data_IF_848974272890
#
_entry.id   IF_848974272890
#
_cell.length_a   1.000
_cell.length_b   1.000
_cell.length_c   1.000
_cell.angle_alpha   90.00
_cell.angle_beta   90.00
_cell.angle_gamma   90.00
#
_symmetry.space_group_name_H-M   'P 1'
#
loop_
_entity.id
_entity.type
_entity.pdbx_description
1 polymer ?
#
# COMPACT_ATOMS: atom_id res chain seq x y z
N UNK A 1 2.06 -94.94 -46.25
CA UNK A 1 1.23 -93.56 -47.10
C UNK A 1 0.51 -93.21 -45.65
N UNK A 2 0.27 -91.59 -45.35
CA UNK A 2 -0.71 -91.11 -44.89
C UNK A 2 -0.13 -90.43 -44.22
N UNK A 3 0.31 -89.21 -44.48
CA UNK A 3 0.35 -88.06 -43.31
C UNK A 3 -1.12 -87.46 -42.58
N UNK A 4 -1.15 -87.35 -41.37
CA UNK A 4 -2.15 -87.06 -40.90
C UNK A 4 -2.45 -85.78 -40.19
N UNK A 5 -2.24 -84.57 -40.50
CA UNK A 5 -2.54 -83.30 -39.62
C UNK A 5 -3.72 -83.06 -38.70
N UNK A 6 -3.16 -82.71 -37.58
CA UNK A 6 -4.12 -81.95 -36.77
C UNK A 6 -4.32 -80.92 -36.58
N UNK A 7 -5.95 -80.63 -37.17
CA UNK A 7 -6.41 -79.29 -37.58
C UNK A 7 -7.01 -78.96 -36.14
N UNK A 8 -6.13 -77.69 -35.66
CA UNK A 8 -6.83 -77.18 -34.17
C UNK A 8 -8.04 -76.19 -34.47
N UNK A 9 -8.97 -76.63 -33.86
CA UNK A 9 -10.40 -76.12 -34.22
C UNK A 9 -10.76 -75.38 -32.59
N UNK A 10 -10.68 -73.88 -32.77
CA UNK A 10 -10.56 -72.81 -31.24
C UNK A 10 -12.59 -72.97 -31.54
N UNK A 11 -12.96 -73.07 -30.36
CA UNK A 11 -14.48 -72.86 -30.61
C UNK A 11 -14.43 -71.21 -29.44
N UNK A 12 -15.15 -70.66 -29.79
CA UNK A 12 -15.55 -69.21 -29.40
C UNK A 12 -16.98 -69.20 -28.53
N UNK A 13 -16.61 -69.18 -27.17
CA UNK A 13 -17.90 -69.13 -26.16
C UNK A 13 -17.94 -67.98 -25.87
N UNK A 14 -19.41 -67.46 -26.54
CA UNK A 14 -20.00 -66.26 -26.28
C UNK A 14 -20.84 -65.82 -25.14
N UNK A 15 -20.02 -65.59 -24.38
CA UNK A 15 -21.43 -65.21 -22.67
C UNK A 15 -22.05 -64.34 -22.83
N UNK A 16 -23.15 -64.48 -22.68
CA UNK A 16 -23.95 -63.97 -22.03
C UNK A 16 -24.06 -62.92 -21.15
N UNK A 17 -24.12 -61.03 -21.00
CA UNK A 17 -24.14 -60.22 -20.41
C UNK A 17 -25.40 -60.36 -19.78
N UNK A 18 -25.59 -60.45 -18.70
CA UNK A 18 -27.15 -59.91 -18.14
C UNK A 18 -26.60 -58.56 -17.26
N UNK A 19 -27.51 -57.31 -17.87
CA UNK A 19 -27.21 -56.16 -17.57
C UNK A 19 -28.58 -56.06 -16.27
N UNK A 20 -28.33 -56.24 -15.18
CA UNK A 20 -29.15 -55.38 -13.91
C UNK A 20 -28.96 -54.12 -13.64
N UNK A 21 -30.33 -53.70 -14.11
CA UNK A 21 -29.96 -52.31 -14.15
C UNK A 21 -30.55 -52.27 -12.32
N UNK A 22 -29.44 -51.05 -12.03
CA UNK A 22 -29.74 -50.44 -10.21
C UNK A 22 -30.63 -49.66 -10.12
N UNK A 23 -31.51 -49.35 -10.40
CA UNK A 23 -32.53 -48.61 -9.84
C UNK A 23 -31.98 -47.45 -8.69
N UNK A 24 -30.98 -46.24 -8.52
CA UNK A 24 -30.67 -46.08 -7.63
C UNK A 24 -32.29 -44.77 -7.40
N UNK A 25 -33.04 -45.07 -6.19
CA UNK A 25 -34.04 -44.17 -5.45
C UNK A 25 -33.15 -43.32 -4.73
N UNK A 26 -32.81 -41.94 -5.55
CA UNK A 26 -32.58 -40.63 -4.88
C UNK A 26 -33.76 -40.03 -4.05
N UNK A 27 -33.43 -40.62 -2.87
CA UNK A 27 -34.49 -39.99 -1.63
C UNK A 27 -34.24 -38.73 -1.51
N UNK A 28 -34.37 -37.43 -1.94
CA UNK A 28 -34.57 -36.11 -1.68
C UNK A 28 -35.24 -35.76 -0.67
N UNK A 29 -34.57 -35.96 0.56
CA UNK A 29 -34.84 -35.69 1.83
C UNK A 29 -35.19 -34.14 1.29
N UNK A 30 -35.87 -33.20 1.37
CA UNK A 30 -36.22 -31.70 1.66
C UNK A 30 -36.48 -31.66 2.76
N UNK A 31 -35.60 -31.06 3.06
CA UNK A 31 -35.58 -30.71 4.82
C UNK A 31 -36.92 -29.55 4.57
N UNK A 32 -37.80 -29.77 5.25
CA UNK A 32 -39.13 -28.99 5.42
C UNK A 32 -38.40 -28.01 6.12
N UNK A 33 -38.57 -26.51 5.71
CA UNK A 33 -37.82 -25.09 6.71
C UNK A 33 -36.37 -25.04 6.23
N UNK A 34 -35.90 -24.98 4.70
CA UNK A 34 -35.14 -23.69 4.84
C UNK A 34 -35.06 -22.17 4.33
N UNK A 35 -34.48 -21.58 5.16
CA UNK A 35 -33.83 -19.96 4.96
C UNK A 35 -32.76 -19.77 4.10
N UNK A 36 -33.19 -19.56 2.82
CA UNK A 36 -32.23 -19.00 1.75
C UNK A 36 -31.97 -17.38 1.84
N UNK A 37 -30.13 -17.35 2.60
CA UNK A 37 -29.83 -15.93 2.84
C UNK A 37 -29.31 -15.96 1.33
N UNK A 38 -30.18 -14.60 0.23
CA UNK A 38 -29.54 -14.57 -1.31
C UNK A 38 -28.44 -13.07 -1.20
N UNK A 39 -28.93 -12.36 0.10
CA UNK A 39 -28.29 -11.20 0.48
C UNK A 39 -28.02 -10.45 2.00
N UNK A 40 -27.45 -10.69 3.03
CA UNK A 40 -25.88 -10.40 2.31
C UNK A 40 -24.99 -11.87 1.73
N UNK A 41 -24.05 -11.63 1.67
CA UNK A 41 -23.26 -12.87 0.75
C UNK A 41 -21.75 -13.05 2.17
N UNK A 42 -21.53 -14.35 1.99
CA UNK A 42 -21.03 -14.77 2.49
C UNK A 42 -19.48 -14.64 2.52
N UNK A 43 -18.58 -13.99 3.99
CA UNK A 43 -17.25 -13.39 3.65
C UNK A 43 -17.42 -12.51 2.60
N UNK A 44 -18.16 -11.76 2.19
CA UNK A 44 -18.54 -10.47 1.58
C UNK A 44 -17.49 -9.20 2.09
N UNK A 45 -16.77 -8.83 0.94
CA UNK A 45 -16.50 -7.00 1.67
C UNK A 45 -17.10 -6.41 0.59
N UNK A 46 -18.21 -5.30 1.32
CA UNK A 46 -18.89 -4.51 0.52
C UNK A 46 -18.59 -2.78 1.08
N UNK A 47 -18.46 -2.45 -0.12
CA UNK A 47 -18.36 -0.69 -0.31
C UNK A 47 -19.54 0.53 0.56
N UNK A 48 -20.45 -0.18 0.57
CA UNK A 48 -21.57 1.00 1.10
C UNK A 48 -21.96 -0.23 2.01
N UNK A 49 -22.55 1.00 3.39
CA UNK A 49 -22.97 1.02 4.43
C UNK A 49 -24.37 0.04 4.65
N UNK A 50 -25.07 0.42 3.03
CA UNK A 50 -26.32 0.55 3.08
C UNK A 50 -26.77 -1.15 2.20
N UNK A 51 -26.83 -2.32 2.79
CA UNK A 51 -26.90 -3.49 2.46
C UNK A 51 -28.50 -4.03 1.99
N UNK A 52 -28.56 -4.26 1.07
CA UNK A 52 -29.81 -5.03 0.88
C UNK A 52 -29.87 -6.75 1.69
N UNK A 53 -30.91 -6.43 2.61
CA UNK A 53 -30.89 -8.07 2.94
C UNK A 53 -32.35 -8.72 2.31
N UNK A 54 -32.12 -9.54 1.28
CA UNK A 54 -32.99 -10.65 0.76
C UNK A 54 -32.91 -12.34 1.23
N UNK A 55 -34.35 -12.19 1.48
CA UNK A 55 -33.90 -14.00 2.15
C UNK A 55 -35.27 -14.21 1.80
N UNK A 56 -35.30 -15.80 1.36
CA UNK A 56 -36.25 -16.70 0.88
C UNK A 56 -36.73 -17.53 1.91
N UNK A 57 -37.92 -17.62 2.08
CA UNK A 57 -38.36 -19.03 3.22
C UNK A 57 -38.83 -20.36 2.32
N UNK A 58 -38.81 -21.20 2.65
CA UNK A 58 -39.63 -22.31 2.34
C UNK A 58 -41.77 -22.45 2.52
N UNK A 59 -41.30 -21.69 3.73
CA UNK A 59 -43.11 -21.55 4.11
C UNK A 59 -43.33 -20.07 5.13
N UNK A 60 -44.20 -19.81 4.87
CA UNK A 60 -44.97 -18.46 6.17
C UNK A 60 -43.87 -18.70 7.52
N UNK A 61 -43.48 -18.07 7.73
CA UNK A 61 -42.85 -17.62 8.66
C UNK A 61 -44.00 -16.71 9.95
N UNK A 62 -44.20 -17.08 10.87
CA UNK A 62 -44.85 -16.18 11.73
C UNK A 62 -43.90 -15.41 12.44
N UNK A 63 -42.62 -15.06 12.51
CA UNK A 63 -41.62 -14.16 13.47
C UNK A 63 -40.11 -14.69 12.75
N UNK A 64 -39.94 -13.50 11.63
CA UNK A 64 -38.40 -13.46 11.26
C UNK A 64 -37.45 -12.12 12.16
N UNK A 65 -36.60 -12.50 12.68
CA UNK A 65 -35.62 -11.67 13.60
C UNK A 65 -34.74 -11.52 13.15
N UNK A 66 -33.52 -10.81 13.15
CA UNK A 66 -32.31 -10.36 13.50
C UNK A 66 -31.37 -10.11 14.53
N UNK A 67 -30.38 -10.55 14.53
CA UNK A 67 -29.00 -9.92 15.46
C UNK A 67 -27.92 -10.12 14.46
N UNK A 68 -27.13 -8.98 15.40
CA UNK A 68 -25.87 -8.70 14.74
C UNK A 68 -24.85 -8.55 15.83
N UNK A 69 -23.64 -9.05 15.30
CA UNK A 69 -22.55 -9.59 16.38
C UNK A 69 -23.12 -9.79 17.95
N UNK A 70 -23.84 -11.11 18.00
CA UNK A 70 -24.54 -11.41 19.35
C UNK A 70 -24.89 -10.05 20.11
N UNK A 71 -25.64 -9.55 19.72
CA UNK A 71 -26.76 -8.44 19.97
C UNK A 71 -28.12 -8.92 20.43
N UNK A 72 -29.01 -7.84 20.58
CA UNK A 72 -30.47 -8.21 20.65
C UNK A 72 -31.04 -8.21 19.38
N UNK A 73 -31.46 -9.53 19.63
CA UNK A 73 -32.68 -9.77 18.15
C UNK A 73 -33.77 -8.70 17.89
N UNK A 74 -33.56 -8.10 16.99
CA UNK A 74 -34.74 -6.79 16.56
C UNK A 74 -35.43 -7.74 15.42
N UNK A 75 -36.59 -7.70 15.68
CA UNK A 75 -37.99 -8.56 14.63
C UNK A 75 -38.06 -7.56 13.30
N UNK A 76 -37.75 -8.53 12.26
CA UNK A 76 -37.66 -8.17 10.69
C UNK A 76 -39.01 -8.38 10.36
N UNK A 77 -39.74 -9.49 10.19
CA UNK A 77 -41.46 -9.13 9.91
C UNK A 77 -42.28 -10.42 10.65
N UNK A 78 -43.30 -10.27 11.11
CA UNK A 78 -44.17 -11.19 11.15
C UNK A 78 -45.65 -11.50 9.78
N UNK A 79 -45.56 -12.91 10.34
CA UNK A 79 -46.60 -13.55 8.67
C UNK A 79 -45.59 -13.00 7.44
N UNK A 80 -44.33 -13.64 7.37
CA UNK A 80 -44.05 -13.03 5.69
C UNK A 80 -43.35 -14.71 5.04
N UNK A 81 -43.63 -14.49 3.73
CA UNK A 81 -43.38 -15.74 2.97
C UNK A 81 -41.82 -15.09 1.82
N UNK A 82 -41.31 -13.74 2.65
CA UNK A 82 -40.00 -13.49 2.01
C UNK A 82 -39.61 -12.10 3.12
N UNK A 83 -38.14 -12.55 2.44
CA UNK A 83 -37.76 -10.36 3.14
C UNK A 83 -37.52 -10.39 2.04
N UNK A 84 -37.52 -8.98 1.22
CA UNK A 84 -36.57 -8.36 0.71
C UNK A 84 -36.44 -8.57 -0.83
N UNK A 85 -37.42 -9.51 -1.14
CA UNK A 85 -37.31 -10.16 -2.46
C UNK A 85 -38.35 -9.80 -3.44
N UNK A 86 -39.63 -9.37 -2.91
CA UNK A 86 -40.63 -8.89 -3.61
C UNK A 86 -40.42 -7.03 -3.28
N UNK A 87 -39.86 -6.87 -2.25
CA UNK A 87 -39.89 -5.39 -1.83
C UNK A 87 -38.58 -5.17 -1.32
N UNK A 88 -37.50 -4.42 -1.54
CA UNK A 88 -35.90 -4.32 -1.04
C UNK A 88 -36.36 -3.97 0.14
N UNK A 89 -35.78 -3.99 0.97
CA UNK A 89 -35.33 -4.35 2.33
C UNK A 89 -33.49 -3.69 2.24
N UNK A 90 -33.53 -2.76 2.75
CA UNK A 90 -31.93 -2.43 2.99
C UNK A 90 -31.51 -2.18 4.55
N UNK A 91 -30.39 -2.78 5.06
CA UNK A 91 -30.42 -2.26 6.40
C UNK A 91 -28.88 -1.52 6.47
N UNK A 92 -28.34 -0.81 7.27
CA UNK A 92 -27.21 0.07 7.90
C UNK A 92 -26.72 -0.41 8.39
N UNK A 93 -25.20 -1.06 8.62
CA UNK A 93 -24.12 -1.32 8.91
C UNK A 93 -23.08 -0.32 9.79
N UNK A 94 -22.60 -0.46 10.35
CA UNK A 94 -21.22 0.36 10.66
C UNK A 94 -20.14 -0.25 10.10
N UNK A 95 -19.02 0.49 9.78
CA UNK A 95 -17.73 0.04 9.77
C UNK A 95 -17.33 -1.31 10.21
N UNK A 96 -16.58 -2.04 9.73
CA UNK A 96 -16.24 -3.31 10.11
C UNK A 96 -16.25 -5.19 9.80
N UNK A 97 -16.36 -5.40 10.51
CA UNK A 97 -16.99 -7.11 10.89
C UNK A 97 -18.29 -7.02 11.57
N UNK A 98 -19.36 -7.85 10.40
CA UNK A 98 -20.46 -7.96 10.80
C UNK A 98 -20.97 -9.67 11.21
N UNK A 99 -21.51 -10.47 11.90
CA UNK A 99 -21.67 -11.90 11.84
C UNK A 99 -23.43 -11.70 12.32
N UNK A 100 -24.31 -11.68 11.24
CA UNK A 100 -25.51 -11.86 11.06
C UNK A 100 -26.20 -13.03 11.73
N UNK A 101 -26.92 -13.12 12.63
CA UNK A 101 -27.92 -14.41 13.10
C UNK A 101 -29.58 -13.97 12.76
N UNK A 102 -29.67 -14.93 11.64
CA UNK A 102 -31.04 -14.80 11.52
C UNK A 102 -32.19 -15.91 11.82
N UNK A 103 -32.68 -15.69 12.43
CA UNK A 103 -33.72 -16.44 13.30
C UNK A 103 -35.35 -16.46 12.75
N UNK A 104 -35.76 -17.41 12.24
CA UNK A 104 -37.11 -17.60 11.39
C UNK A 104 -37.66 -19.04 12.71
N UNK A 105 -39.38 -18.18 13.10
CA UNK A 105 -39.92 -18.78 13.95
C UNK A 105 -40.98 -19.30 12.79
N UNK A 106 -41.38 -20.54 12.45
CA UNK A 106 -42.39 -21.12 12.23
C UNK A 106 -43.27 -21.64 13.19
N UNK A 107 -44.60 -21.92 13.02
CA UNK A 107 -45.39 -22.54 13.17
C UNK A 107 -44.96 -23.75 14.28
N UNK A 108 -44.37 -24.32 13.60
CA UNK A 108 -43.94 -25.91 14.27
C UNK A 108 -42.54 -26.07 14.74
N UNK A 109 -42.19 -24.89 13.96
CA UNK A 109 -40.17 -25.11 14.37
C UNK A 109 -39.44 -24.15 14.41
N UNK A 110 -38.43 -23.78 15.23
CA UNK A 110 -37.26 -22.46 14.58
C UNK A 110 -36.00 -22.89 13.93
N UNK A 111 -35.45 -22.30 13.14
CA UNK A 111 -34.78 -22.34 12.53
C UNK A 111 -33.99 -20.81 12.62
N UNK A 112 -32.73 -21.21 12.84
CA UNK A 112 -31.48 -20.35 12.95
C UNK A 112 -30.39 -20.55 11.71
N UNK A 113 -29.71 -18.97 11.08
CA UNK A 113 -28.64 -19.78 10.03
C UNK A 113 -27.84 -18.32 10.25
N UNK A 114 -26.54 -17.93 10.36
CA UNK A 114 -25.85 -16.77 10.28
C UNK A 114 -24.64 -16.57 9.12
N UNK A 115 -24.32 -15.90 9.20
CA UNK A 115 -23.49 -15.14 7.73
C UNK A 115 -22.24 -13.96 8.37
N UNK A 116 -21.79 -14.15 7.68
CA UNK A 116 -20.81 -13.25 8.05
C UNK A 116 -20.21 -12.64 6.73
N UNK A 117 -19.85 -10.82 7.29
CA UNK A 117 -19.25 -10.30 5.61
C UNK A 117 -18.66 -8.76 6.85
N UNK A 118 -17.80 -7.80 5.73
CA UNK A 118 -17.30 -7.06 5.96
C UNK A 118 -17.97 -5.94 5.35
N UNK A 119 -17.62 -4.69 6.08
CA UNK A 119 -17.83 -3.09 5.51
C UNK A 119 -16.68 -2.62 5.60
N UNK A 120 -16.24 -1.76 4.75
CA UNK A 120 -15.24 -1.31 4.53
C UNK A 120 -15.89 -0.10 3.14
N UNK A 121 -16.44 0.81 3.64
CA UNK A 121 -16.74 2.03 3.07
C UNK A 121 -16.50 3.75 2.95
N UNK A 122 -15.06 3.27 3.58
CA UNK A 122 -14.64 4.48 3.42
C UNK A 122 -13.19 4.53 2.52
N UNK A 123 -13.64 5.75 1.72
CA UNK A 123 -12.63 5.09 0.13
C UNK A 123 -11.09 5.54 1.06
N UNK A 124 -10.11 5.45 0.42
CA UNK A 124 -8.59 5.89 0.57
C UNK A 124 -8.85 7.41 0.53
N UNK A 125 -7.34 8.20 1.00
CA UNK A 125 -7.35 9.26 0.74
C UNK A 125 -5.70 9.74 0.59
N UNK A 126 -5.07 10.24 -0.31
CA UNK A 126 -3.87 10.38 0.00
C UNK A 126 -3.96 12.34 -0.27
N UNK A 127 -3.43 12.59 0.98
CA UNK A 127 -3.22 13.91 1.71
C UNK A 127 -2.17 14.79 1.42
N UNK A 128 -0.89 13.88 1.07
CA UNK A 128 0.25 14.69 0.48
C UNK A 128 1.27 13.71 -0.23
N UNK A 129 2.05 14.23 -1.62
CA UNK A 129 2.96 13.62 -1.84
C UNK A 129 4.01 15.09 -2.19
N UNK A 130 5.04 14.25 -2.13
CA UNK A 130 6.82 15.09 -2.25
C UNK A 130 7.44 13.58 -3.05
N UNK A 131 7.97 14.20 -4.27
CA UNK A 131 8.56 15.80 -4.77
C UNK A 131 7.21 16.66 -4.94
N UNK A 132 7.63 17.72 -4.93
CA UNK A 132 6.86 18.84 -5.60
C UNK A 132 6.75 18.86 -7.02
N UNK A 133 5.92 19.50 -7.86
CA UNK A 133 5.59 20.25 -9.36
C UNK A 133 6.71 21.17 -9.20
N UNK A 134 8.21 20.63 -10.18
CA UNK A 134 8.93 21.64 -10.51
C UNK A 134 10.17 21.52 -9.12
N UNK A 135 10.31 20.78 -8.34
CA UNK A 135 11.28 20.52 -7.51
C UNK A 135 12.37 19.57 -8.28
N UNK A 136 13.46 19.63 -8.12
CA UNK A 136 14.53 18.52 -8.60
C UNK A 136 14.16 17.83 -7.47
N UNK A 137 15.13 16.15 -7.85
CA UNK A 137 15.29 15.38 -6.75
C UNK A 137 16.26 14.57 -7.07
N UNK A 138 17.02 13.47 -6.28
CA UNK A 138 17.88 12.83 -6.33
C UNK A 138 17.18 10.84 -6.15
N UNK A 139 15.69 11.46 -5.88
CA UNK A 139 15.27 9.76 -6.12
C UNK A 139 14.73 9.42 -4.29
N UNK A 140 15.44 10.63 -3.53
CA UNK A 140 15.58 9.73 -1.93
C UNK A 140 14.31 10.81 -1.03
N UNK A 141 14.01 11.22 -1.80
CA UNK A 141 12.74 12.50 -1.33
C UNK A 141 11.12 11.90 -1.63
N UNK A 142 10.99 10.87 -2.40
CA UNK A 142 9.92 9.75 -2.48
C UNK A 142 9.14 10.21 -1.37
N UNK A 143 7.77 10.84 -0.80
CA UNK A 143 6.85 10.72 0.37
C UNK A 143 5.94 10.96 -0.05
N UNK A 144 4.57 9.52 0.61
CA UNK A 144 2.99 9.61 0.57
C UNK A 144 2.97 10.43 1.77
N UNK A 145 1.49 10.37 2.34
CA UNK A 145 0.54 11.22 3.45
C UNK A 145 -1.01 10.68 2.71
N UNK A 146 -1.15 9.14 3.49
CA UNK A 146 -2.30 9.12 3.73
C UNK A 146 -3.57 8.72 4.45
N UNK A 147 -4.83 8.65 4.33
CA UNK A 147 -5.58 7.90 5.69
C UNK A 147 -6.33 6.87 4.86
N UNK A 148 -6.02 5.43 5.18
CA UNK A 148 -7.19 4.40 4.89
C UNK A 148 -6.86 3.58 5.86
N UNK A 149 -7.86 2.69 6.62
CA UNK A 149 -8.49 1.94 7.73
C UNK A 149 -8.31 0.68 7.22
N UNK A 150 -8.05 -0.17 5.99
CA UNK A 150 -7.91 -1.28 5.41
C UNK A 150 -7.48 -1.69 3.99
N UNK A 151 -6.01 -0.60 4.48
CA UNK A 151 -5.16 -0.88 3.36
C UNK A 151 -4.49 -1.97 2.39
N UNK A 152 -4.86 -2.12 1.38
CA UNK A 152 -4.47 -3.27 0.70
C UNK A 152 -3.03 -3.29 -0.43
N UNK A 153 -3.03 -2.02 -0.75
CA UNK A 153 -1.55 -1.71 -2.22
C UNK A 153 -1.49 0.05 -2.02
N UNK A 154 -0.40 0.13 -1.86
CA UNK A 154 0.18 1.14 -2.30
C UNK A 154 1.31 1.23 -3.70
N UNK A 155 0.74 2.18 -4.81
CA UNK A 155 1.61 1.76 -5.69
C UNK A 155 2.44 3.33 -5.83
N UNK A 156 3.77 3.45 -6.23
CA UNK A 156 4.29 4.20 -6.95
C UNK A 156 4.31 3.94 -8.42
N UNK A 157 3.65 4.84 -8.99
CA UNK A 157 3.58 4.97 -10.71
C UNK A 157 5.13 6.01 -11.16
N UNK A 158 6.08 5.31 -11.39
CA UNK A 158 6.55 6.02 -12.51
C UNK A 158 7.48 5.34 -13.66
N UNK A 159 8.32 5.73 -14.70
CA UNK A 159 8.40 3.97 -15.48
C UNK A 159 9.64 3.26 -15.04
N UNK A 160 9.20 2.51 -14.60
CA UNK A 160 8.12 1.41 -14.34
C UNK A 160 7.71 2.03 -12.97
N UNK A 161 6.27 1.27 -12.73
CA UNK A 161 5.44 1.43 -11.40
C UNK A 161 5.96 0.39 -10.27
N UNK A 162 6.46 0.84 -9.27
CA UNK A 162 6.74 0.06 -8.10
C UNK A 162 5.60 -0.15 -7.59
N UNK A 163 5.44 -1.13 -6.87
CA UNK A 163 5.14 -1.95 -5.85
C UNK A 163 5.13 -1.25 -4.69
N UNK A 164 4.59 -0.97 -3.78
CA UNK A 164 5.00 -0.36 -2.10
C UNK A 164 4.45 -1.01 -1.20
N UNK A 165 3.99 -2.39 -1.13
CA UNK A 165 2.80 -2.69 -0.77
C UNK A 165 3.74 -3.21 1.02
N UNK A 166 5.07 -3.51 0.57
CA UNK A 166 5.89 -4.01 1.90
C UNK A 166 6.94 -3.26 2.69
N UNK A 167 6.69 -1.82 1.45
CA UNK A 167 7.44 -0.54 2.40
C UNK A 167 5.99 0.28 3.06
N UNK A 168 5.04 0.55 2.39
CA UNK A 168 4.36 1.17 3.04
C UNK A 168 2.91 0.24 2.85
N UNK A 169 2.70 -0.42 4.80
CA UNK A 169 1.93 -1.58 4.52
C UNK A 169 1.26 -0.75 6.01
N UNK A 170 1.24 0.28 6.30
CA UNK A 170 0.86 0.93 7.41
C UNK A 170 -0.61 1.29 7.32
N UNK A 171 -1.78 0.70 7.84
CA UNK A 171 -3.32 1.00 7.66
C UNK A 171 -3.75 2.49 9.61
N UNK A 172 -4.37 3.48 8.47
CA UNK A 172 -4.40 4.26 10.01
C UNK A 172 -5.21 6.15 9.20
N UNK A 173 -4.96 6.76 10.30
CA UNK A 173 -4.75 8.29 9.85
C UNK A 173 -3.97 9.00 9.83
N UNK A 174 -3.60 9.43 8.53
CA UNK A 174 -2.47 10.32 8.46
C UNK A 174 -0.86 9.86 8.54
N UNK A 175 -0.99 8.51 7.66
CA UNK A 175 0.39 7.83 8.00
C UNK A 175 0.84 8.61 6.90
N UNK A 176 2.17 8.21 6.86
CA UNK A 176 3.11 8.97 6.52
C UNK A 176 4.51 8.04 5.49
N UNK A 177 4.44 7.28 4.45
CA UNK A 177 5.82 6.43 3.88
C UNK A 177 6.87 7.14 2.96
N UNK A 178 8.00 7.12 3.51
CA UNK A 178 9.34 7.48 2.54
C UNK A 178 9.91 6.52 1.91
N UNK A 179 10.01 6.72 0.57
CA UNK A 179 10.17 5.80 -0.48
C UNK A 179 11.37 6.55 -0.83
N UNK A 180 12.72 5.20 -1.58
CA UNK A 180 14.01 5.49 -2.05
C UNK A 180 13.70 4.71 -3.38
N UNK A 181 14.40 5.71 -4.65
CA UNK A 181 13.99 5.16 -5.60
C UNK A 181 15.06 5.70 -6.54
N UNK A 182 15.53 4.52 -7.06
CA UNK A 182 17.27 4.49 -8.00
C UNK A 182 16.45 5.01 -9.39
N UNK A 183 16.75 6.54 -8.85
CA UNK A 183 16.90 7.30 -10.93
C UNK A 183 17.90 7.75 -11.23
N UNK A 184 19.25 6.72 -11.43
CA UNK A 184 20.60 7.27 -11.98
C UNK A 184 20.64 6.77 -13.62
N UNK A 185 19.25 6.12 -14.08
CA UNK A 185 19.56 6.18 -15.30
C UNK A 185 18.58 7.51 -16.60
N UNK A 186 18.15 8.01 -15.17
CA UNK A 186 17.10 9.38 -15.62
C UNK A 186 18.29 10.69 -15.38
N UNK A 187 19.06 10.78 -15.00
CA UNK A 187 20.03 12.08 -14.60
C UNK A 187 19.92 13.03 -15.71
N UNK A 188 19.55 14.36 -15.36
CA UNK A 188 19.17 15.37 -15.91
C UNK A 188 18.00 15.45 -16.83
N UNK A 189 17.07 14.46 -16.46
CA UNK A 189 16.05 14.10 -17.75
C UNK A 189 14.30 14.86 -16.55
N UNK A 190 13.28 14.93 -17.18
CA UNK A 190 12.49 15.25 -16.52
C UNK A 190 11.58 13.91 -16.93
N UNK A 191 10.81 13.49 -15.28
CA UNK A 191 10.33 12.20 -14.95
C UNK A 191 8.67 12.65 -13.99
N UNK A 192 7.72 11.91 -14.68
CA UNK A 192 6.16 12.68 -14.48
C UNK A 192 6.17 11.23 -13.64
N UNK A 193 5.34 11.66 -11.89
CA UNK A 193 4.95 10.03 -11.18
C UNK A 193 3.92 10.52 -10.54
N UNK A 194 2.89 9.27 -9.85
CA UNK A 194 2.14 9.38 -9.51
C UNK A 194 2.09 7.75 -7.88
N UNK A 195 0.92 8.48 -7.10
CA UNK A 195 0.63 7.31 -6.16
C UNK A 195 -0.53 6.95 -6.48
N UNK A 196 -0.71 5.77 -6.25
CA UNK A 196 -2.40 5.17 -6.32
C UNK A 196 -2.47 4.18 -4.69
N UNK A 197 -3.24 4.31 -3.73
CA UNK A 197 -3.41 3.83 -3.00
C UNK A 197 -4.81 2.65 -3.35
N UNK A 198 -4.89 1.73 -2.67
CA UNK A 198 -5.71 0.43 -2.76
C UNK A 198 -6.95 0.14 -1.57
N UNK A 199 -7.74 -0.02 -1.30
CA UNK A 199 -8.00 -0.52 0.05
C UNK A 199 -8.82 -2.18 -0.24
N UNK A 200 -9.04 -2.67 0.51
CA UNK A 200 -9.90 -4.28 0.57
C UNK A 200 -11.43 -4.25 -0.53
N UNK A 201 -11.70 -3.07 -0.26
CA UNK A 201 -12.88 -3.45 -0.83
C UNK A 201 -12.62 -2.96 -2.93
N UNK A 202 -11.52 -2.57 -2.95
CA UNK A 202 -10.88 -2.18 -3.98
C UNK A 202 -11.12 -0.62 -4.06
N UNK A 203 -11.67 0.16 -3.26
CA UNK A 203 -11.74 1.40 -4.19
C UNK A 203 -10.53 2.32 -4.04
N UNK A 204 -9.79 2.78 -4.92
CA UNK A 204 -8.75 3.76 -5.06
C UNK A 204 -9.10 5.39 -5.04
N UNK A 205 -7.46 5.72 -4.18
CA UNK A 205 -7.11 7.60 -4.68
C UNK A 205 -5.91 7.10 -5.22
N UNK A 206 -6.09 8.11 -6.08
CA UNK A 206 -4.53 8.37 -7.12
C UNK A 206 -3.79 10.26 -6.94
N UNK A 207 -2.77 10.30 -7.18
CA UNK A 207 -2.68 11.49 -6.53
C UNK A 207 -2.56 12.18 -7.77
N UNK A 208 -2.25 13.83 -8.34
CA UNK A 208 -2.22 14.17 -9.20
C UNK A 208 -0.87 14.08 -9.64
N UNK A 209 -0.43 13.59 -11.41
CA UNK A 209 0.50 13.41 -12.22
C UNK A 209 1.03 14.48 -11.67
N UNK A 210 3.01 14.25 -11.28
CA UNK A 210 3.26 15.53 -10.66
C UNK A 210 5.08 15.00 -11.68
N UNK A 211 5.25 16.01 -12.05
CA UNK A 211 7.16 16.38 -12.67
C UNK A 211 8.02 17.28 -12.45
N UNK A 212 9.14 16.39 -11.87
CA UNK A 212 10.25 16.60 -11.30
C UNK A 212 11.13 16.89 -12.23
N UNK A 213 12.21 17.43 -12.20
CA UNK A 213 13.58 16.84 -13.02
C UNK A 213 14.82 16.09 -12.00
N UNK A 214 15.34 15.01 -12.60
CA UNK A 214 16.05 14.20 -11.84
C UNK A 214 17.88 14.78 -11.99
N UNK A 215 18.58 14.98 -10.70
CA UNK A 215 19.92 15.11 -10.48
C UNK A 215 20.05 14.12 -9.40
N UNK A 216 20.93 13.36 -9.95
CA UNK A 216 21.55 12.32 -8.89
C UNK A 216 23.19 12.47 -8.78
N UNK A 217 23.63 13.38 -9.89
CA UNK A 217 24.92 14.11 -9.43
C UNK A 217 25.35 14.87 -8.37
N UNK A 218 26.05 14.71 -7.58
CA UNK A 218 27.04 15.35 -6.46
C UNK A 218 27.68 16.29 -6.93
N UNK A 219 27.69 17.49 -6.14
CA UNK A 219 28.00 18.79 -7.05
C UNK A 219 30.29 18.77 -6.49
N UNK A 220 30.95 18.86 -7.25
CA UNK A 220 31.94 18.88 -7.26
C UNK A 220 32.40 20.32 -5.86
N UNK A 221 33.28 19.52 -5.18
CA UNK A 221 33.45 20.72 -3.91
C UNK A 221 35.31 20.94 -4.17
N UNK A 222 35.77 21.92 -3.97
CA UNK A 222 36.85 22.62 -3.87
C UNK A 222 37.48 23.49 -3.12
N UNK A 223 38.12 23.02 -1.41
CA UNK A 223 38.68 23.82 -0.22
C UNK A 223 39.91 24.60 -0.91
N UNK A 224 40.26 26.04 -1.30
CA UNK A 224 41.40 26.53 -1.44
C UNK A 224 41.96 26.97 0.18
N UNK A 225 41.25 27.25 0.89
CA UNK A 225 41.71 28.11 1.91
C UNK A 225 40.03 27.25 3.03
N UNK A 226 40.61 27.17 4.46
CA UNK A 226 41.62 26.65 5.15
C UNK A 226 42.04 25.56 4.32
N UNK A 227 43.72 25.47 4.52
CA UNK A 227 44.57 24.88 3.93
C UNK A 227 44.86 23.93 5.18
N UNK A 228 45.26 22.29 4.64
CA UNK A 228 45.32 20.87 5.83
C UNK A 228 46.87 21.55 6.34
N UNK A 229 46.51 21.35 7.40
CA UNK A 229 47.88 21.37 7.91
C UNK A 229 48.74 23.09 8.58
N UNK A 230 47.98 24.08 7.86
CA UNK A 230 48.36 25.28 8.60
C UNK A 230 48.11 25.96 9.12
N UNK A 231 49.02 26.97 10.18
CA UNK A 231 48.64 27.64 11.31
C UNK A 231 48.28 28.97 10.81
N UNK A 232 46.73 29.38 11.49
CA UNK A 232 46.17 30.80 11.11
C UNK A 232 46.12 31.42 12.31
N UNK A 233 46.12 33.16 12.06
CA UNK A 233 45.38 33.65 13.01
C UNK A 233 44.09 33.85 13.57
N UNK A 234 43.40 33.87 14.37
CA UNK A 234 42.17 34.02 14.98
C UNK A 234 41.09 33.83 13.83
N UNK A 235 41.24 35.02 12.59
CA UNK A 235 40.53 35.04 11.44
C UNK A 235 40.80 34.07 10.30
N UNK A 236 40.62 33.04 10.22
CA UNK A 236 40.83 32.10 8.82
C UNK A 236 40.10 32.25 8.22
N UNK A 237 41.01 32.26 6.60
CA UNK A 237 39.94 33.34 5.46
C UNK A 237 39.44 31.52 5.08
N UNK A 238 38.42 31.75 4.21
CA UNK A 238 37.51 30.85 3.73
C UNK A 238 37.48 31.11 1.74
N UNK A 239 37.86 30.06 1.31
CA UNK A 239 37.87 30.01 -0.25
C UNK A 239 37.45 28.96 -0.86
N UNK A 240 36.46 28.70 -1.24
CA UNK A 240 35.56 27.25 -1.40
C UNK A 240 34.93 27.59 -3.02
N UNK A 241 35.45 26.92 -3.64
CA UNK A 241 34.94 26.54 -5.23
C UNK A 241 33.77 25.46 -5.10
N UNK A 242 32.83 25.39 -6.09
CA UNK A 242 31.54 24.57 -6.23
C UNK A 242 31.56 24.67 -7.64
N UNK A 243 31.41 23.41 -8.07
CA UNK A 243 30.86 23.22 -9.45
C UNK A 243 29.48 23.35 -9.66
N UNK A 244 28.55 23.65 -8.94
CA UNK A 244 26.99 24.45 -9.00
C UNK A 244 26.57 24.74 -8.21
N UNK A 245 25.39 25.50 -8.00
CA UNK A 245 24.46 26.17 -6.78
C UNK A 245 24.83 25.26 -5.64
N UNK A 246 25.06 25.31 -4.43
CA UNK A 246 24.71 24.56 -3.50
C UNK A 246 24.40 25.24 -1.48
N UNK A 247 24.13 24.40 -0.95
CA UNK A 247 23.95 25.12 0.21
C UNK A 247 25.57 24.41 1.06
N UNK A 248 26.20 25.57 1.39
CA UNK A 248 27.67 25.52 2.10
C UNK A 248 27.62 25.12 3.40
N UNK A 249 28.10 24.55 4.31
CA UNK A 249 28.16 24.54 5.31
C UNK A 249 29.58 23.52 6.17
N UNK A 250 29.69 24.05 7.01
CA UNK A 250 30.78 23.53 7.81
C UNK A 250 30.73 22.80 9.78
N UNK A 251 31.34 22.24 9.84
CA UNK A 251 31.30 21.51 10.94
C UNK A 251 32.99 21.38 11.64
N UNK A 252 32.84 21.65 13.03
CA UNK A 252 34.32 21.78 13.65
C UNK A 252 34.08 20.64 14.75
N UNK A 253 35.62 19.59 14.48
CA UNK A 253 35.12 18.49 15.84
C UNK A 253 34.40 18.00 15.99
N UNK A 254 33.56 17.26 15.04
CA UNK A 254 32.27 16.84 14.79
C UNK A 254 30.82 17.49 15.69
N UNK A 255 31.05 18.77 15.62
CA UNK A 255 30.11 19.67 16.11
C UNK A 255 29.06 19.82 15.51
N UNK A 256 27.68 20.39 15.28
CA UNK A 256 26.64 21.11 14.51
C UNK A 256 27.32 21.54 13.76
N UNK A 257 26.97 21.16 12.35
CA UNK A 257 27.23 21.94 10.98
C UNK A 257 26.50 23.45 11.53
N UNK A 258 27.27 24.05 10.72
CA UNK A 258 27.07 25.85 10.70
C UNK A 258 26.70 26.56 9.16
N UNK A 259 26.24 27.36 9.05
CA UNK A 259 25.54 27.46 7.14
C UNK A 259 26.99 28.40 6.84
N UNK A 260 27.82 28.57 5.64
CA UNK A 260 28.54 29.25 5.05
C UNK A 260 27.82 30.41 3.68
N UNK A 261 26.62 29.55 3.58
CA UNK A 261 26.08 30.34 2.43
C UNK A 261 25.00 29.31 1.88
N UNK A 262 23.70 29.90 1.44
CA UNK A 262 22.36 29.25 0.95
C UNK A 262 22.57 29.32 -0.63
N UNK A 263 22.81 28.49 -1.59
CA UNK A 263 22.15 29.08 -2.90
C UNK A 263 23.25 29.51 -3.22
N UNK A 264 24.49 29.18 -3.00
CA UNK A 264 25.73 30.09 -3.80
C UNK A 264 26.50 29.17 -4.67
N UNK A 265 26.93 29.97 -5.65
CA UNK A 265 28.63 29.49 -6.78
C UNK A 265 29.93 29.26 -6.33
N UNK A 266 29.98 30.08 -5.14
CA UNK A 266 31.02 30.03 -4.66
C UNK A 266 31.07 30.85 -2.77
N UNK A 267 32.19 30.27 -1.91
CA UNK A 267 32.55 30.96 -0.53
C UNK A 267 33.96 31.65 -0.78
N UNK A 268 33.73 33.07 -0.45
CA UNK A 268 35.21 33.31 -0.51
C UNK A 268 35.99 33.87 -1.58
N UNK A 269 35.55 33.31 -2.57
CA UNK A 269 36.63 33.59 -4.17
C UNK A 269 36.79 34.22 -4.63
N UNK A 270 35.85 35.64 -4.63
CA UNK A 270 35.93 36.78 -4.86
C UNK A 270 35.74 37.80 -4.48
N UNK A 271 35.52 37.81 -3.27
CA UNK A 271 35.76 38.37 -1.87
C UNK A 271 36.14 37.68 -0.84
N UNK A 272 37.03 37.80 -0.08
CA UNK A 272 37.49 37.43 1.11
C UNK A 272 36.82 37.28 2.30
N UNK A 273 36.34 36.06 2.95
CA UNK A 273 35.49 35.85 4.03
C UNK A 273 36.74 35.19 4.44
N UNK A 274 35.77 35.43 6.23
CA UNK A 274 37.04 34.65 6.99
C UNK A 274 35.81 34.26 8.26
N UNK A 275 36.28 33.06 8.88
CA UNK A 275 35.60 32.76 10.16
C UNK A 275 36.18 32.88 11.15
N UNK A 276 35.90 33.20 12.99
CA UNK A 276 36.67 33.57 13.81
C UNK A 276 36.76 31.89 14.62
N UNK A 277 37.42 31.24 14.50
CA UNK A 277 38.11 30.09 15.73
C UNK A 277 39.00 30.76 17.13
N UNK A 278 38.54 29.88 17.78
CA UNK A 278 39.67 29.60 19.23
C UNK A 278 40.79 29.67 18.87
N UNK A 279 41.50 29.54 19.86
CA UNK A 279 43.28 28.83 20.00
C UNK A 279 43.54 27.33 19.80
N UNK A 280 44.17 26.98 19.44
CA UNK A 280 44.07 25.52 19.03
C UNK A 280 43.83 24.55 17.37
N UNK A 281 44.05 23.14 17.75
CA UNK A 281 43.50 22.72 16.55
C UNK A 281 42.10 22.74 16.66
N UNK A 282 42.34 22.45 15.22
CA UNK A 282 40.40 22.57 14.42
C UNK A 282 40.60 21.70 13.47
N UNK A 283 39.69 20.89 13.77
CA UNK A 283 39.86 19.39 12.19
C UNK A 283 37.80 20.04 11.88
N UNK A 284 37.95 20.59 10.60
CA UNK A 284 37.04 20.90 10.03
C UNK A 284 36.26 19.77 8.88
N UNK A 285 34.52 19.26 8.68
CA UNK A 285 34.32 19.35 7.14
C UNK A 285 33.66 19.89 7.15
N UNK A 286 33.43 20.50 6.01
CA UNK A 286 32.83 21.02 4.73
C UNK A 286 31.88 20.46 3.70
N UNK A 287 31.08 20.54 4.09
CA UNK A 287 29.91 20.39 3.28
C UNK A 287 28.90 21.16 2.33
N UNK A 288 29.07 20.63 0.94
CA UNK A 288 28.15 21.29 0.25
C UNK A 288 26.84 20.41 -0.25
N UNK A 289 25.77 20.63 -0.46
CA UNK A 289 24.41 20.12 -0.90
C UNK A 289 23.77 20.75 -1.77
N UNK A 290 23.73 20.53 -2.90
CA UNK A 290 22.83 20.82 -3.87
C UNK A 290 21.17 20.67 -3.75
N UNK A 291 20.78 21.68 -4.76
CA UNK A 291 19.14 21.53 -4.70
C UNK A 291 18.57 19.93 -4.35
N UNK A 292 18.67 18.95 -5.34
CA UNK A 292 18.35 17.59 -5.60
C UNK A 292 18.46 17.11 -3.93
N UNK A 293 19.55 17.31 -3.01
CA UNK A 293 20.21 16.47 -1.69
C UNK A 293 21.17 16.05 -2.13
N UNK A 294 21.94 15.91 -3.09
CA UNK A 294 23.30 15.30 -3.63
C UNK A 294 24.29 16.10 -2.69
N UNK A 295 25.40 15.53 -2.77
CA UNK A 295 26.34 16.25 -1.38
C UNK A 295 27.54 15.86 -1.77
N UNK A 296 28.76 16.59 -1.22
CA UNK A 296 30.10 16.61 -1.16
C UNK A 296 30.76 17.03 -0.08
N UNK A 297 32.16 16.67 0.58
CA UNK A 297 32.48 17.08 1.73
C UNK A 297 34.25 17.10 1.83
N UNK A 298 34.56 17.49 2.05
CA UNK A 298 35.81 18.03 2.09
C UNK A 298 36.37 17.97 3.92
N UNK A 299 37.17 17.24 4.16
CA UNK A 299 37.88 17.71 5.39
C UNK A 299 39.32 18.51 5.65
N UNK A 300 39.20 19.50 6.81
CA UNK A 300 40.78 19.92 6.84
C UNK A 300 40.59 20.46 7.84
N UNK A 301 42.03 20.41 8.50
CA UNK A 301 42.75 19.90 9.58
C UNK A 301 43.35 21.26 9.81
N UNK A 302 43.73 22.22 10.92
CA UNK A 302 44.64 23.24 10.87
C UNK A 302 45.05 24.28 12.52
N UNK A 303 45.90 24.94 12.80
CA UNK A 303 46.45 25.20 14.00
C UNK A 303 45.32 26.92 13.92
N UNK A 304 45.19 27.45 15.23
CA UNK A 304 45.14 29.01 15.42
C UNK A 304 45.60 29.15 16.61
N UNK A 305 46.81 29.98 16.32
CA UNK A 305 47.80 30.80 17.13
C UNK A 305 47.59 31.93 17.71
#
# INVERSE_FOLDING_TARGET
MKKIAFLVLGILLVGAVFALTMEQGLIVTVLTGDINILSPMQDKIYDDRRIPVIILFSDEVDTFKVSDNGGRFRTLCRNCDDFGFWSTRIMGFDEGFHELEFLAIFSDRTVSQSISFFIDSNDPQILRTEPRRGSVTNGSDFYVKYTEDNLKEVLLSWNPTLNLTDECDESGEDVTCNIQVDLTAFDGQEIEYWFNITDIANNTDSSIPTNVLVDTTSPVLTVNSPVDDETYGRRVPFSIGVSEKVDLEYSDGGGSFKTLCVDCDSYGMDRLKTKTFSKGMHDLVIKATDKAGNSDSEAVSFDVA
#
